data_IF_197049356197
#
_entry.id   IF_197049356197
#
_cell.length_a   1.000
_cell.length_b   1.000
_cell.length_c   1.000
_cell.angle_alpha   90.00
_cell.angle_beta   90.00
_cell.angle_gamma   90.00
#
_symmetry.space_group_name_H-M   'P 1'
#
loop_
_entity.id
_entity.type
_entity.pdbx_description
1 polymer ?
#
# COMPACT_ATOMS: atom_id res chain seq x y z
N UNK A 1 3.11 32.69 30.86
CA UNK A 1 2.27 32.48 29.38
C UNK A 1 2.24 33.61 27.95
N UNK A 2 3.11 33.79 27.93
CA UNK A 2 3.92 34.20 27.21
C UNK A 2 5.70 33.84 26.23
N UNK A 3 5.98 33.42 27.16
CA UNK A 3 7.44 32.57 27.01
C UNK A 3 7.93 31.27 26.76
N UNK A 4 6.61 30.53 26.53
CA UNK A 4 6.44 29.10 26.03
C UNK A 4 6.01 29.35 24.43
N UNK A 5 5.78 30.40 23.93
CA UNK A 5 5.40 30.77 22.77
C UNK A 5 6.70 30.98 21.79
N UNK A 6 7.54 32.19 22.24
CA UNK A 6 8.94 32.34 21.48
C UNK A 6 9.95 31.14 21.83
N UNK A 7 9.92 30.19 22.18
CA UNK A 7 10.46 28.47 22.04
C UNK A 7 10.28 28.03 21.26
N UNK A 8 8.67 27.99 20.54
CA UNK A 8 8.28 27.00 19.85
C UNK A 8 8.54 27.79 18.22
N UNK A 9 8.91 29.06 18.11
CA UNK A 9 9.21 29.97 16.79
C UNK A 9 10.83 29.56 16.50
N UNK A 10 11.64 28.82 17.43
CA UNK A 10 13.30 28.94 17.16
C UNK A 10 13.07 27.69 16.72
N UNK A 11 12.25 26.87 16.67
CA UNK A 11 12.18 25.08 16.26
C UNK A 11 11.99 25.43 14.70
N UNK A 12 11.46 26.36 13.98
CA UNK A 12 11.44 26.44 12.43
C UNK A 12 12.28 27.00 11.94
N UNK A 13 13.34 27.26 12.03
CA UNK A 13 14.31 27.71 11.35
C UNK A 13 15.34 26.92 11.12
N UNK A 14 15.42 26.04 10.57
CA UNK A 14 16.94 25.37 9.74
C UNK A 14 15.79 25.07 8.27
N UNK A 15 15.94 26.03 7.61
CA UNK A 15 16.07 25.47 6.03
C UNK A 15 17.01 24.09 6.03
N UNK A 16 16.38 22.91 5.67
CA UNK A 16 17.29 21.92 5.08
C UNK A 16 18.00 22.33 3.87
N UNK A 17 19.24 22.64 4.13
CA UNK A 17 20.44 22.53 3.30
C UNK A 17 20.61 21.14 2.38
N UNK A 18 20.44 20.97 1.71
CA UNK A 18 20.70 20.03 0.99
C UNK A 18 22.16 19.42 1.08
N UNK A 19 22.39 18.91 1.30
CA UNK A 19 23.96 18.63 2.13
C UNK A 19 25.05 18.79 0.30
N UNK A 20 25.58 19.17 0.42
CA UNK A 20 26.23 19.21 -0.77
C UNK A 20 27.43 18.11 -0.95
N UNK A 21 27.54 17.73 -1.94
CA UNK A 21 28.07 16.27 -2.27
C UNK A 21 29.03 15.59 -1.68
N UNK A 22 29.81 16.45 -1.25
CA UNK A 22 31.14 16.16 -0.39
C UNK A 22 31.07 15.17 1.27
N UNK A 23 29.71 15.07 1.79
CA UNK A 23 29.90 14.50 2.73
C UNK A 23 28.98 12.86 2.77
N UNK A 24 28.59 12.32 1.69
CA UNK A 24 27.90 11.15 2.25
C UNK A 24 28.97 9.85 2.21
N UNK A 25 29.52 9.72 3.90
CA UNK A 25 30.14 8.85 4.13
C UNK A 25 30.04 7.73 3.36
N UNK A 26 31.05 7.04 2.56
CA UNK A 26 31.25 5.89 2.04
C UNK A 26 30.67 4.47 2.42
N UNK A 27 29.67 4.53 2.70
CA UNK A 27 28.96 2.98 3.62
C UNK A 27 29.81 1.58 2.89
N UNK A 28 30.99 1.25 3.73
CA UNK A 28 31.74 0.23 3.33
C UNK A 28 31.10 -1.71 3.43
N UNK A 29 30.81 -1.69 2.66
CA UNK A 29 29.58 -3.61 2.99
C UNK A 29 30.34 -4.42 2.77
N UNK A 30 29.67 -5.17 3.77
CA UNK A 30 30.23 -6.72 4.01
C UNK A 30 30.97 -7.38 2.37
N UNK A 31 31.52 -8.27 2.69
CA UNK A 31 31.90 -9.06 1.44
C UNK A 31 31.05 -9.95 1.11
N UNK A 32 30.82 -10.05 -0.18
CA UNK A 32 29.57 -10.78 -0.66
C UNK A 32 28.29 -10.11 -0.82
N UNK A 33 28.15 -8.31 -0.12
CA UNK A 33 27.13 -7.76 -0.23
C UNK A 33 26.80 -7.30 -1.30
N UNK A 34 25.44 -7.01 -1.74
CA UNK A 34 24.79 -6.77 -3.07
C UNK A 34 24.46 -5.19 -3.18
N UNK A 35 24.39 -4.10 -4.24
CA UNK A 35 23.72 -2.43 -3.80
C UNK A 35 22.72 -2.46 -4.78
N UNK A 36 21.39 -2.18 -3.95
CA UNK A 36 20.49 -2.09 -5.42
C UNK A 36 20.11 -0.30 -4.97
N UNK A 37 19.70 0.07 -6.61
CA UNK A 37 19.39 0.90 -6.31
C UNK A 37 17.55 1.34 -6.74
N UNK A 38 16.72 1.68 -5.86
CA UNK A 38 15.51 1.57 -5.56
C UNK A 38 14.89 2.88 -6.27
N UNK A 39 14.16 2.81 -6.95
CA UNK A 39 13.11 3.44 -7.76
C UNK A 39 11.63 3.78 -7.32
N UNK A 40 11.26 4.51 -6.37
CA UNK A 40 9.89 4.55 -5.67
C UNK A 40 9.68 5.82 -5.27
N UNK A 41 8.67 6.34 -6.43
CA UNK A 41 7.96 8.08 -6.18
C UNK A 41 7.33 8.52 -5.20
N UNK A 42 6.42 7.01 -5.07
CA UNK A 42 5.67 7.14 -3.41
C UNK A 42 6.81 6.55 -2.84
N UNK A 43 7.40 7.19 -1.54
CA UNK A 43 8.08 7.20 -0.69
C UNK A 43 7.84 7.63 0.75
N UNK A 44 8.26 7.06 1.78
CA UNK A 44 8.22 7.74 3.79
C UNK A 44 9.27 9.23 3.05
N UNK A 45 8.20 10.45 3.40
CA UNK A 45 7.41 10.21 5.05
C UNK A 45 5.78 10.71 4.09
N UNK A 46 5.17 10.26 2.58
CA UNK A 46 4.11 10.01 2.28
C UNK A 46 3.79 8.97 2.99
N UNK A 47 2.78 8.60 3.28
CA UNK A 47 1.65 7.60 4.29
C UNK A 47 0.56 7.35 3.94
N UNK A 48 0.38 6.52 2.21
CA UNK A 48 -0.44 5.85 2.10
C UNK A 48 -0.26 4.53 1.44
N UNK A 49 -0.99 4.08 0.54
CA UNK A 49 -0.82 2.65 0.50
C UNK A 49 0.13 2.29 -0.40
N UNK A 50 0.45 2.77 -1.04
CA UNK A 50 1.74 3.21 -2.52
C UNK A 50 2.96 3.43 -1.75
N UNK A 51 3.08 3.13 -0.32
CA UNK A 51 4.61 3.40 0.34
C UNK A 51 4.66 2.14 0.97
N UNK A 52 4.14 1.54 1.93
CA UNK A 52 4.21 0.21 2.31
C UNK A 52 4.67 -0.86 2.30
N UNK A 53 4.47 -1.48 1.39
CA UNK A 53 4.85 -2.51 0.65
C UNK A 53 6.76 -2.33 0.39
N UNK A 54 7.25 -1.08 -0.55
CA UNK A 54 8.43 -0.60 -0.73
C UNK A 54 9.29 -0.40 0.38
N UNK A 55 8.76 0.16 1.25
CA UNK A 55 9.27 -0.01 2.81
C UNK A 55 9.18 -0.77 3.44
N UNK A 56 8.54 -1.78 3.83
CA UNK A 56 8.94 -3.23 3.83
C UNK A 56 9.69 -3.67 2.93
N UNK A 57 10.08 -3.90 1.68
CA UNK A 57 11.13 -4.46 1.26
C UNK A 57 12.45 -4.21 1.52
N UNK A 58 12.89 -2.40 1.88
CA UNK A 58 14.15 -1.99 1.96
C UNK A 58 14.06 -2.04 3.25
N UNK A 59 13.40 -1.99 4.32
CA UNK A 59 13.55 -2.68 5.57
C UNK A 59 14.45 -4.03 5.89
N UNK A 60 13.79 -4.66 5.32
CA UNK A 60 14.01 -6.51 5.36
C UNK A 60 15.34 -6.71 4.45
N UNK A 61 15.76 -6.06 3.25
CA UNK A 61 16.72 -6.17 2.23
C UNK A 61 18.52 -6.26 2.74
N UNK A 62 18.39 -5.58 3.61
CA UNK A 62 19.78 -5.69 4.42
C UNK A 62 20.10 -6.97 4.95
N UNK A 63 19.07 -7.45 5.70
CA UNK A 63 18.98 -9.07 6.49
C UNK A 63 19.48 -10.46 5.18
N UNK A 64 19.00 -9.69 4.13
CA UNK A 64 19.55 -10.71 3.00
C UNK A 64 20.83 -10.85 2.31
N UNK A 65 21.59 -9.35 2.61
CA UNK A 65 22.99 -9.06 1.81
C UNK A 65 22.58 -8.18 0.82
N UNK A 66 21.32 -7.52 1.28
CA UNK A 66 21.00 -6.40 -0.18
C UNK A 66 20.79 -5.03 0.01
N UNK A 67 21.79 -4.16 0.45
CA UNK A 67 21.85 -2.85 0.94
C UNK A 67 21.06 -2.27 -0.59
N UNK A 68 19.89 -1.25 -0.26
CA UNK A 68 19.29 -0.55 -0.90
C UNK A 68 19.71 0.95 -0.73
N UNK A 69 19.69 1.70 -1.71
CA UNK A 69 19.64 3.25 -1.76
C UNK A 69 18.26 3.67 -2.66
N UNK A 70 17.75 3.86 -1.96
CA UNK A 70 16.07 4.79 -2.60
C UNK A 70 16.22 5.99 -3.42
N UNK A 71 15.76 6.07 -4.18
CA UNK A 71 15.68 7.17 -5.33
C UNK A 71 14.21 7.87 -5.63
N UNK A 72 14.31 9.08 -4.57
CA UNK A 72 12.64 9.42 -4.59
C UNK A 72 12.26 10.95 -5.00
N UNK A 73 11.11 11.48 -4.59
CA UNK A 73 10.96 12.75 -4.69
C UNK A 73 11.14 13.66 -3.93
N UNK A 74 11.98 14.58 -3.77
CA UNK A 74 11.65 14.99 -2.23
C UNK A 74 10.34 16.07 -1.80
N UNK A 75 10.56 17.10 -1.21
CA UNK A 75 9.77 18.17 -1.13
C UNK A 75 8.18 18.12 -1.72
N UNK A 76 7.04 17.33 -2.04
CA UNK A 76 6.15 17.61 -3.00
C UNK A 76 4.95 17.61 -2.09
N UNK A 77 3.82 18.25 -2.51
CA UNK A 77 2.48 18.16 -1.22
C UNK A 77 1.69 16.66 -1.58
N UNK A 78 1.23 16.75 -0.27
CA UNK A 78 0.91 14.77 -0.77
C UNK A 78 -0.30 14.71 0.63
N UNK A 79 -1.18 13.76 0.48
CA UNK A 79 -2.60 14.00 1.07
C UNK A 79 -2.43 13.47 2.80
N UNK A 80 -1.36 12.70 3.23
CA UNK A 80 -0.63 11.96 4.31
C UNK A 80 0.26 11.81 4.57
N UNK A 81 0.73 12.45 6.05
CA UNK A 81 2.53 12.09 6.28
C UNK A 81 2.66 10.78 7.25
N UNK A 82 3.85 10.28 6.99
CA UNK A 82 3.60 9.24 8.07
C UNK A 82 5.45 8.99 8.31
N UNK A 83 5.86 9.49 9.43
CA UNK A 83 7.40 10.19 9.68
C UNK A 83 7.84 8.91 10.75
N UNK A 84 6.89 8.03 11.26
CA UNK A 84 6.90 6.87 11.83
C UNK A 84 7.35 5.69 10.68
N UNK A 85 6.77 5.66 10.11
CA UNK A 85 7.37 4.79 8.52
C UNK A 85 8.66 4.73 7.83
N UNK A 86 8.86 6.42 7.93
CA UNK A 86 10.23 6.87 7.98
C UNK A 86 11.58 7.10 8.50
N UNK A 87 10.78 7.41 9.98
CA UNK A 87 12.29 6.33 10.91
C UNK A 87 12.38 4.92 10.99
N UNK A 88 11.37 4.28 10.35
CA UNK A 88 11.71 2.68 10.58
C UNK A 88 12.94 2.36 9.84
N UNK A 89 12.63 2.94 8.29
CA UNK A 89 13.71 3.06 7.31
C UNK A 89 14.90 3.67 7.17
N UNK A 90 15.16 4.47 7.78
CA UNK A 90 16.45 5.32 8.13
C UNK A 90 17.46 4.34 9.90
N UNK A 91 16.11 3.62 10.44
CA UNK A 91 16.73 2.92 11.73
C UNK A 91 17.46 1.35 10.83
N UNK A 92 16.80 1.32 9.86
CA UNK A 92 17.33 0.33 8.96
C UNK A 92 18.47 0.37 8.31
N UNK A 93 19.19 1.62 8.29
CA UNK A 93 20.65 1.98 7.53
C UNK A 93 19.83 2.19 5.97
N UNK A 94 18.92 2.07 5.62
CA UNK A 94 18.66 2.63 4.12
C UNK A 94 19.07 4.27 3.78
N UNK A 95 19.76 4.10 2.57
CA UNK A 95 20.25 5.71 2.14
C UNK A 95 18.79 5.80 1.10
N UNK A 96 18.61 7.32 1.29
CA UNK A 96 17.14 7.84 0.86
C UNK A 96 17.78 9.26 0.09
N UNK A 97 17.70 8.95 -0.89
CA UNK A 97 18.01 10.25 -1.79
C UNK A 97 16.93 11.15 -2.42
N UNK A 98 17.14 12.03 -2.43
CA UNK A 98 15.51 12.82 -2.65
C UNK A 98 16.08 13.93 -3.95
N UNK A 99 15.43 13.96 -4.72
CA UNK A 99 15.71 14.91 -6.15
C UNK A 99 14.08 16.05 -6.36
N UNK A 100 13.93 17.01 -7.10
CA UNK A 100 13.24 18.05 -7.53
C UNK A 100 12.73 16.88 -8.57
N UNK A 101 11.18 17.83 -8.73
CA UNK A 101 10.44 17.57 -9.66
C UNK A 101 9.90 18.63 -9.75
N UNK A 102 9.59 18.64 -11.73
CA UNK A 102 8.93 19.46 -12.08
C UNK A 102 7.03 19.46 -12.31
N UNK A 103 6.37 20.00 -10.99
CA UNK A 103 5.04 19.09 -10.18
C UNK A 103 4.60 20.34 -11.07
N UNK A 104 3.00 20.42 -11.88
CA UNK A 104 2.12 21.48 -12.21
C UNK A 104 1.33 21.88 -10.49
N UNK A 105 1.35 21.65 -9.92
CA UNK A 105 1.00 21.68 -8.11
C UNK A 105 2.06 22.91 -7.47
N UNK A 106 3.03 22.60 -7.63
CA UNK A 106 4.00 23.36 -7.37
C UNK A 106 3.72 25.06 -8.15
N UNK A 107 3.58 25.07 -9.93
CA UNK A 107 3.19 26.03 -10.40
C UNK A 107 2.14 26.93 -9.76
N UNK A 108 1.50 26.09 -9.00
CA UNK A 108 0.12 27.03 -8.67
C UNK A 108 0.55 27.54 -7.10
N UNK A 109 1.22 27.85 -6.69
CA UNK A 109 2.09 28.60 -5.64
C UNK A 109 1.82 28.32 -4.32
N UNK A 110 1.03 26.60 -4.18
CA UNK A 110 1.08 26.52 -3.10
C UNK A 110 1.64 25.49 -2.27
N UNK A 111 2.52 26.33 -1.25
CA UNK A 111 4.12 26.11 0.14
C UNK A 111 2.83 24.72 0.94
N UNK A 112 2.03 24.25 0.90
CA UNK A 112 1.82 23.38 1.93
C UNK A 112 2.20 21.97 1.39
N UNK A 113 2.88 21.36 2.37
CA UNK A 113 3.19 19.78 2.45
C UNK A 113 2.18 19.03 2.72
N UNK A 114 1.16 19.14 3.00
CA UNK A 114 -0.19 18.49 2.99
C UNK A 114 -1.22 19.10 2.27
N UNK A 115 -1.78 18.84 1.15
CA UNK A 115 -3.09 19.07 0.51
C UNK A 115 -4.31 18.50 0.59
N UNK A 116 -5.64 19.39 0.52
CA UNK A 116 -6.50 18.59 1.00
C UNK A 116 -7.08 17.89 -0.47
N UNK A 117 -7.73 16.66 -0.17
CA UNK A 117 -8.13 15.42 -0.53
C UNK A 117 -9.08 16.25 -1.68
N UNK A 118 -8.69 16.21 -3.12
CA UNK A 118 -9.97 17.04 -3.87
C UNK A 118 -11.63 16.05 -3.73
N UNK A 119 -12.31 17.02 -3.83
CA UNK A 119 -13.72 16.57 -4.38
C UNK A 119 -13.65 15.03 -5.25
N UNK A 120 -14.25 14.39 -5.03
CA UNK A 120 -14.53 13.05 -6.36
C UNK A 120 -14.68 13.74 -7.46
N UNK A 121 -15.24 14.58 -7.87
CA UNK A 121 -15.59 15.14 -9.23
C UNK A 121 -15.06 15.70 -9.87
N UNK A 122 -13.96 16.80 -9.53
CA UNK A 122 -12.71 17.21 -9.66
C UNK A 122 -11.77 15.93 -10.14
N UNK A 123 -11.50 15.80 -9.04
CA UNK A 123 -10.50 14.49 -9.36
C UNK A 123 -10.35 13.78 -10.29
N UNK A 124 -11.08 13.56 -10.60
CA UNK A 124 -11.97 12.25 -12.07
C UNK A 124 -12.08 13.38 -13.42
N UNK A 125 -11.89 14.78 -13.63
CA UNK A 125 -12.04 15.54 -14.57
C UNK A 125 -10.41 15.85 -14.72
N UNK A 126 -9.73 16.37 -13.37
CA UNK A 126 -8.08 16.25 -13.40
C UNK A 126 -7.11 15.30 -13.70
N UNK A 127 -7.84 14.17 -13.55
CA UNK A 127 -6.81 13.04 -13.58
C UNK A 127 -7.18 12.33 -15.05
N UNK A 128 -8.75 12.81 -15.88
CA UNK A 128 -8.76 12.70 -16.90
C UNK A 128 -7.46 13.86 -18.08
N UNK A 129 -7.54 14.71 -17.84
CA UNK A 129 -6.38 15.57 -18.65
C UNK A 129 -4.79 15.32 -18.04
N UNK A 130 -5.40 15.36 -16.85
CA UNK A 130 -3.77 14.78 -16.65
C UNK A 130 -3.47 13.57 -17.73
N UNK A 131 -3.94 12.47 -17.57
CA UNK A 131 -3.94 11.21 -17.99
C UNK A 131 -3.51 11.64 -19.61
N UNK A 132 -4.27 12.09 -20.34
CA UNK A 132 -4.35 12.45 -21.38
C UNK A 132 -2.76 13.15 -22.13
N UNK A 133 -2.21 14.37 -21.16
CA UNK A 133 -1.04 15.11 -21.77
C UNK A 133 0.11 14.73 -20.59
N UNK A 134 -0.16 13.76 -19.81
CA UNK A 134 1.38 13.77 -19.20
C UNK A 134 1.29 12.09 -18.64
N UNK A 135 1.94 11.71 -19.93
CA UNK A 135 2.23 10.23 -19.79
C UNK A 135 3.66 9.76 -19.58
N UNK A 136 3.64 8.63 -18.63
CA UNK A 136 2.47 7.47 -18.28
C UNK A 136 1.88 8.08 -17.30
N UNK A 137 1.79 9.07 -16.55
CA UNK A 137 0.94 10.14 -15.52
C UNK A 137 1.65 11.13 -15.13
N UNK A 138 1.38 11.76 -14.14
CA UNK A 138 1.60 13.62 -13.53
C UNK A 138 3.27 13.53 -13.40
N UNK A 139 3.45 11.98 -12.77
CA UNK A 139 4.87 11.63 -12.31
C UNK A 139 6.05 12.28 -13.20
N UNK A 140 5.95 12.46 -14.47
CA UNK A 140 6.90 12.46 -15.53
C UNK A 140 7.69 13.70 -15.34
N UNK A 141 7.24 14.56 -15.05
CA UNK A 141 8.09 15.96 -14.40
C UNK A 141 9.62 15.48 -13.76
N UNK A 142 9.12 14.31 -12.96
CA UNK A 142 10.30 13.59 -12.12
C UNK A 142 11.34 12.96 -12.82
N UNK A 143 11.19 12.21 -14.05
CA UNK A 143 11.83 11.46 -14.85
C UNK A 143 13.04 12.43 -14.97
N UNK A 144 13.73 13.21 -15.11
CA UNK A 144 14.07 13.98 -15.64
C UNK A 144 15.75 14.51 -14.69
N UNK A 145 15.02 14.27 -13.31
CA UNK A 145 15.70 14.62 -12.48
C UNK A 145 16.07 13.22 -11.42
N UNK A 146 15.52 12.47 -11.74
CA UNK A 146 15.48 11.25 -11.13
C UNK A 146 16.62 10.81 -11.69
N UNK A 147 16.46 10.77 -13.49
CA UNK A 147 17.51 9.94 -14.15
C UNK A 147 18.67 10.56 -14.10
N UNK A 148 19.12 11.81 -13.76
CA UNK A 148 20.16 12.65 -13.53
C UNK A 148 20.77 12.50 -12.41
N UNK A 149 20.34 12.22 -11.59
CA UNK A 149 21.05 11.63 -9.85
C UNK A 149 20.99 10.57 -10.21
N UNK A 150 20.05 9.17 -10.44
CA UNK A 150 20.34 7.91 -10.62
C UNK A 150 21.59 8.02 -11.37
N UNK A 151 22.16 8.08 -12.74
CA UNK A 151 23.34 8.27 -13.33
C UNK A 151 24.24 8.46 -12.25
N UNK A 152 24.28 9.85 -11.97
CA UNK A 152 25.49 10.29 -11.16
C UNK A 152 25.64 9.27 -9.66
N UNK A 153 24.55 8.59 -9.17
CA UNK A 153 24.81 7.55 -8.07
C UNK A 153 25.64 5.78 -8.77
N UNK A 154 24.66 6.04 -9.88
CA UNK A 154 25.23 4.51 -10.82
C UNK A 154 27.03 4.70 -10.99
N UNK A 155 27.12 5.69 -11.31
CA UNK A 155 28.37 6.44 -11.72
C UNK A 155 29.49 6.06 -10.65
N UNK A 156 29.28 6.73 -9.14
CA UNK A 156 29.95 6.67 -7.88
C UNK A 156 30.59 5.61 -7.57
N UNK A 157 29.41 4.32 -7.59
CA UNK A 157 29.22 3.26 -6.81
C UNK A 157 28.88 2.24 -7.75
N UNK A 158 29.39 1.24 -7.68
CA UNK A 158 28.84 0.03 -8.34
C UNK A 158 27.89 -0.76 -7.87
N UNK A 159 26.47 -0.73 -8.58
CA UNK A 159 25.09 -1.25 -8.22
C UNK A 159 24.96 -2.74 -8.83
N UNK A 160 24.70 -3.97 -8.30
CA UNK A 160 24.67 -5.03 -8.90
C UNK A 160 22.85 -5.03 -9.53
N UNK A 161 22.27 -4.41 -8.78
CA UNK A 161 20.65 -4.17 -9.70
C UNK A 161 19.76 -2.53 -9.53
N UNK A 162 18.76 -2.47 -10.16
CA UNK A 162 17.80 -1.87 -10.06
C UNK A 162 16.20 -2.14 -10.04
N UNK A 163 15.87 -1.76 -9.35
CA UNK A 163 14.28 -2.26 -8.91
C UNK A 163 13.58 -0.58 -9.07
N UNK A 164 12.62 -0.49 -10.00
CA UNK A 164 11.44 0.14 -10.24
C UNK A 164 10.35 -0.48 -9.36
N UNK A 165 9.18 0.57 -8.88
CA UNK A 165 7.91 -0.06 -8.53
C UNK A 165 7.00 0.92 -8.51
N UNK A 166 6.30 0.34 -9.23
CA UNK A 166 4.61 1.16 -10.13
C UNK A 166 3.52 0.71 -9.46
N UNK A 167 2.23 1.47 -9.49
CA UNK A 167 2.54 3.17 -9.67
C UNK A 167 3.51 3.81 -9.00
N UNK A 168 3.60 5.25 -9.07
CA UNK A 168 3.77 5.37 -11.08
C UNK A 168 4.58 5.02 -11.79
N UNK A 169 4.08 4.90 -13.14
CA UNK A 169 4.66 4.00 -14.13
C UNK A 169 5.78 5.11 -14.73
N UNK A 170 6.07 6.21 -14.47
CA UNK A 170 7.19 6.85 -14.73
C UNK A 170 8.36 6.34 -14.04
N UNK A 171 7.73 5.73 -12.73
CA UNK A 171 9.28 5.07 -12.02
C UNK A 171 9.83 3.76 -13.14
N UNK A 172 9.55 3.13 -13.83
CA UNK A 172 9.56 2.25 -14.90
C UNK A 172 10.51 2.82 -15.81
N UNK A 173 9.82 3.59 -16.34
CA UNK A 173 10.73 4.82 -17.21
C UNK A 173 11.99 5.09 -16.93
N UNK A 174 12.23 5.29 -15.55
CA UNK A 174 13.39 6.29 -14.72
C UNK A 174 14.56 4.71 -14.63
N UNK A 175 13.86 3.72 -14.17
CA UNK A 175 14.33 2.75 -14.28
C UNK A 175 15.11 1.67 -15.72
N UNK A 176 14.14 1.73 -16.39
CA UNK A 176 14.67 1.41 -17.78
C UNK A 176 15.77 2.40 -18.91
N UNK A 177 15.73 3.78 -18.59
CA UNK A 177 16.94 4.52 -18.89
C UNK A 177 17.83 4.38 -18.45
N UNK A 178 17.76 4.29 -16.59
CA UNK A 178 19.23 4.40 -15.75
C UNK A 178 19.65 2.77 -16.67
N UNK A 179 18.95 1.58 -16.26
CA UNK A 179 20.02 0.64 -16.68
C UNK A 179 20.56 0.63 -18.08
N UNK A 180 19.94 1.09 -19.26
CA UNK A 180 20.53 1.33 -20.50
C UNK A 180 21.32 1.86 -20.56
N UNK A 181 21.20 3.22 -19.62
CA UNK A 181 22.78 3.65 -20.15
C UNK A 181 23.89 3.24 -18.93
N UNK A 182 23.55 2.39 -17.90
CA UNK A 182 24.69 2.22 -17.21
C UNK A 182 24.82 0.52 -17.09
N UNK A 183 24.17 -0.67 -18.21
CA UNK A 183 24.02 -1.80 -18.02
C UNK A 183 23.89 -2.68 -16.64
N UNK A 184 23.12 -1.70 -15.83
CA UNK A 184 22.72 -2.53 -14.67
C UNK A 184 21.53 -2.90 -14.84
N UNK A 185 21.27 -4.05 -14.65
CA UNK A 185 19.95 -5.22 -14.48
C UNK A 185 18.82 -4.47 -14.15
N UNK A 186 17.86 -4.69 -14.33
CA UNK A 186 16.48 -3.56 -14.31
C UNK A 186 15.48 -4.89 -13.79
N UNK A 187 14.84 -4.77 -12.48
CA UNK A 187 13.85 -5.54 -12.57
C UNK A 187 12.51 -4.48 -12.33
N UNK A 188 11.57 -4.90 -12.33
CA UNK A 188 10.23 -3.96 -12.35
C UNK A 188 9.28 -4.67 -11.39
N UNK A 189 8.59 -3.93 -10.53
CA UNK A 189 7.56 -4.34 -9.48
C UNK A 189 5.92 -3.89 -9.74
N UNK A 190 5.45 -4.63 -10.00
CA UNK A 190 3.84 -4.13 -10.75
C UNK A 190 3.28 -4.27 -9.32
N UNK A 191 2.77 -3.75 -8.64
CA UNK A 191 1.53 -3.27 -7.80
C UNK A 191 0.46 -2.89 -8.61
N UNK A 192 0.28 -2.47 -9.35
CA UNK A 192 -1.34 -2.73 -9.71
C UNK A 192 -1.05 -2.82 -11.41
N UNK A 193 -1.78 -3.50 -12.33
CA UNK A 193 -1.37 -3.64 -13.73
C UNK A 193 -1.19 -2.29 -14.56
N UNK A 194 -0.56 -1.96 -15.46
CA UNK A 194 -0.62 -1.08 -16.58
C UNK A 194 -1.61 -0.39 -17.53
N UNK A 195 -1.99 -1.58 -18.25
CA UNK A 195 -3.39 -1.16 -19.10
C UNK A 195 -3.94 -1.25 -18.87
N UNK A 196 -4.31 -2.57 -17.95
CA UNK A 196 -5.90 -3.02 -17.72
C UNK A 196 -6.38 -2.00 -16.34
N UNK A 197 -5.42 -1.07 -15.46
CA UNK A 197 -5.74 -0.67 -14.28
C UNK A 197 -7.04 0.33 -14.81
N UNK A 198 -8.08 -0.13 -14.18
CA UNK A 198 -9.35 0.66 -14.35
C UNK A 198 -9.51 2.07 -13.66
N UNK A 199 -8.64 2.33 -12.95
CA UNK A 199 -7.92 3.61 -12.13
C UNK A 199 -7.51 4.49 -13.39
N UNK A 200 -6.81 4.01 -14.64
CA UNK A 200 -6.21 4.63 -15.63
C UNK A 200 -7.25 5.19 -16.56
N UNK A 201 -7.10 5.85 -17.16
CA UNK A 201 -7.77 6.77 -18.32
C UNK A 201 -7.28 6.72 -19.49
N UNK A 202 -8.00 6.41 -20.62
CA UNK A 202 -6.65 6.52 -22.05
C UNK A 202 -7.68 7.62 -22.95
N UNK A 203 -7.60 8.70 -23.02
CA UNK A 203 -8.59 9.61 -23.99
C UNK A 203 -8.44 9.05 -25.24
N UNK A 204 -7.98 8.10 -25.43
CA UNK A 204 -7.86 7.79 -27.15
C UNK A 204 -7.23 6.33 -27.24
N UNK A 205 -7.68 5.65 -28.31
CA UNK A 205 -6.66 4.87 -28.67
C UNK A 205 -5.25 4.82 -28.64
N UNK A 206 -5.15 5.78 -29.55
CA UNK A 206 -3.81 6.19 -29.59
C UNK A 206 -3.02 6.21 -28.45
N UNK A 207 -3.63 6.86 -27.35
CA UNK A 207 -2.91 6.93 -25.80
C UNK A 207 -2.62 5.73 -25.17
N UNK A 208 -3.62 4.68 -25.66
CA UNK A 208 -3.36 3.34 -24.99
C UNK A 208 -2.60 2.99 -25.46
N UNK A 209 -2.23 2.57 -26.94
CA UNK A 209 -1.21 2.26 -27.57
C UNK A 209 0.32 2.81 -27.24
N UNK A 210 0.06 4.05 -26.87
CA UNK A 210 1.26 4.74 -26.48
C UNK A 210 1.73 4.36 -25.10
N UNK A 211 1.20 3.80 -24.34
CA UNK A 211 1.21 3.38 -23.10
C UNK A 211 1.78 1.84 -23.18
N UNK A 212 1.02 1.09 -24.19
CA UNK A 212 1.47 -0.46 -24.66
C UNK A 212 2.64 -0.06 -25.03
N UNK A 213 3.19 0.73 -26.37
CA UNK A 213 4.65 0.58 -26.21
C UNK A 213 5.22 0.89 -25.44
N UNK A 214 5.15 2.18 -23.93
CA UNK A 214 6.34 2.37 -22.98
C UNK A 214 5.78 0.82 -21.81
N UNK A 215 4.58 0.06 -21.73
CA UNK A 215 5.35 -1.33 -20.89
C UNK A 215 5.92 -2.25 -21.84
N UNK A 216 5.33 -2.68 -23.09
CA UNK A 216 6.40 -3.34 -24.17
C UNK A 216 7.87 -3.33 -23.95
N UNK A 217 8.15 -2.27 -23.76
CA UNK A 217 9.92 -1.71 -23.66
C UNK A 217 10.46 -2.07 -22.51
N UNK A 218 9.71 -1.54 -21.62
CA UNK A 218 10.05 -1.48 -20.14
C UNK A 218 9.88 -3.55 -19.80
N UNK A 219 8.96 -4.29 -20.37
CA UNK A 219 9.44 -5.38 -20.09
C UNK A 219 10.36 -6.35 -21.02
N UNK A 220 10.85 -6.15 -21.96
CA UNK A 220 11.52 -6.03 -22.77
C UNK A 220 12.75 -6.34 -22.02
N UNK A 221 13.26 -4.85 -21.58
CA UNK A 221 14.39 -4.83 -21.26
C UNK A 221 14.41 -5.05 -19.51
N UNK A 222 13.77 -5.80 -18.68
CA UNK A 222 13.57 -6.15 -17.49
C UNK A 222 14.13 -7.65 -17.67
N UNK A 223 15.13 -7.87 -16.85
CA UNK A 223 15.79 -9.02 -16.05
C UNK A 223 14.87 -9.98 -15.22
N UNK A 224 13.79 -9.05 -15.11
CA UNK A 224 12.87 -9.51 -13.64
C UNK A 224 11.30 -8.66 -13.63
N UNK A 225 10.23 -9.54 -13.49
CA UNK A 225 9.60 -8.79 -13.53
C UNK A 225 8.36 -9.72 -12.00
N UNK A 226 8.03 -8.63 -10.93
CA UNK A 226 7.23 -9.27 -9.80
C UNK A 226 6.36 -8.43 -10.21
N UNK A 227 4.84 -9.05 -9.52
CA UNK A 227 3.55 -8.58 -9.83
C UNK A 227 2.87 -9.54 -8.22
N UNK A 228 2.11 -8.13 -7.63
CA UNK A 228 1.48 -8.85 -6.28
C UNK A 228 0.21 -9.83 -6.87
N UNK A 229 0.07 -10.56 -8.29
CA UNK A 229 -1.31 -11.38 -8.16
C UNK A 229 -0.87 -12.47 -9.58
N UNK A 230 -1.80 -13.32 -9.45
CA UNK A 230 -1.44 -14.46 -10.50
C UNK A 230 -2.47 -13.63 -11.84
N UNK A 231 -3.44 -12.80 -11.51
CA UNK A 231 -4.14 -12.08 -12.43
C UNK A 231 -3.27 -11.47 -13.47
N UNK A 232 -1.86 -10.32 -12.70
CA UNK A 232 -1.84 -9.60 -13.40
C UNK A 232 -0.46 -10.13 -14.07
N UNK A 233 -0.11 -11.46 -13.90
CA UNK A 233 0.77 -12.02 -14.50
C UNK A 233 0.09 -12.76 -15.45
N UNK A 234 -1.19 -13.66 -15.52
CA UNK A 234 -1.93 -13.66 -17.02
C UNK A 234 -2.06 -13.02 -17.96
N UNK A 235 -2.42 -11.88 -16.99
CA UNK A 235 -2.80 -10.35 -18.36
C UNK A 235 -1.46 -10.19 -19.07
N UNK A 236 -0.28 -10.14 -18.40
CA UNK A 236 1.06 -9.52 -18.74
C UNK A 236 1.48 -10.76 -19.92
N UNK A 237 1.68 -12.03 -19.45
CA UNK A 237 1.91 -13.01 -20.44
C UNK A 237 0.44 -13.16 -21.71
N UNK A 238 -0.82 -12.91 -21.45
CA UNK A 238 -1.49 -12.86 -22.39
C UNK A 238 -1.16 -12.08 -23.47
N UNK A 239 -0.86 -10.99 -22.94
CA UNK A 239 -0.90 -9.92 -23.68
C UNK A 239 1.04 -9.75 -24.52
N UNK A 240 1.75 -9.80 -23.86
CA UNK A 240 3.13 -10.13 -24.35
C UNK A 240 3.62 -11.32 -24.68
N UNK A 241 3.39 -12.05 -25.70
CA UNK A 241 3.65 -13.47 -25.93
C UNK A 241 5.59 -13.43 -25.69
N UNK A 242 5.82 -12.70 -25.69
CA UNK A 242 7.68 -13.09 -25.34
C UNK A 242 8.01 -13.23 -23.75
N UNK A 243 7.05 -12.78 -23.40
CA UNK A 243 6.73 -13.32 -21.73
C UNK A 243 6.96 -14.87 -21.61
N UNK A 244 7.95 -15.38 -20.28
CA UNK A 244 7.23 -16.59 -19.82
C UNK A 244 6.56 -16.89 -18.68
N UNK A 245 6.01 -17.51 -18.57
CA UNK A 245 5.76 -17.91 -16.51
C UNK A 245 7.34 -17.80 -15.71
N UNK A 246 7.88 -17.92 -16.40
CA UNK A 246 9.60 -17.84 -15.37
C UNK A 246 9.75 -16.36 -15.71
N UNK A 247 9.93 -15.53 -16.39
CA UNK A 247 10.13 -14.30 -16.54
C UNK A 247 9.21 -13.08 -16.05
N UNK A 248 7.94 -13.60 -15.08
CA UNK A 248 6.86 -13.26 -14.29
C UNK A 248 7.03 -14.02 -13.24
N UNK A 249 7.53 -13.63 -11.79
CA UNK A 249 7.15 -13.82 -10.49
C UNK A 249 5.88 -13.16 -9.92
N UNK A 250 5.64 -13.86 -9.01
CA UNK A 250 4.52 -13.46 -7.87
C UNK A 250 4.78 -13.30 -6.66
N UNK A 251 5.36 -12.19 -6.22
CA UNK A 251 5.41 -11.64 -4.57
C UNK A 251 4.61 -10.82 -4.11
N UNK A 252 3.17 -11.47 -3.35
CA UNK A 252 2.32 -10.69 -2.88
C UNK A 252 2.27 -9.42 -2.10
N UNK A 253 1.97 -8.94 -1.70
CA UNK A 253 1.85 -7.71 -0.41
C UNK A 253 2.21 -9.28 0.77
N UNK A 254 2.34 -8.30 1.72
CA UNK A 254 2.08 -8.68 3.18
C UNK A 254 1.81 -7.86 3.94
N UNK A 255 2.25 -8.51 5.07
CA UNK A 255 2.70 -7.19 6.80
C UNK A 255 3.74 -7.62 7.53
N UNK A 256 4.11 -6.64 8.19
CA UNK A 256 5.62 -6.23 8.90
C UNK A 256 5.46 -7.44 10.44
N UNK A 257 5.59 -8.58 10.62
CA UNK A 257 5.46 -9.22 12.06
C UNK A 257 5.71 -8.41 13.00
N UNK A 258 7.04 -7.53 12.93
CA UNK A 258 7.24 -6.37 13.76
C UNK A 258 6.47 -5.14 14.16
N UNK A 259 4.91 -5.13 13.25
CA UNK A 259 3.76 -4.43 13.57
C UNK A 259 2.78 -5.12 14.88
N UNK A 260 2.88 -6.89 14.95
CA UNK A 260 2.40 -7.38 15.36
C UNK A 260 2.91 -7.62 17.00
N UNK A 261 4.07 -8.24 16.70
CA UNK A 261 4.73 -8.09 17.90
C UNK A 261 4.86 -7.39 18.79
N UNK A 262 4.88 -6.06 18.58
CA UNK A 262 4.96 -4.80 18.89
C UNK A 262 3.93 -4.16 19.61
N UNK A 263 2.31 -4.49 19.14
CA UNK A 263 1.45 -3.82 19.55
C UNK A 263 1.02 -4.29 20.97
N UNK A 264 0.33 -3.32 21.74
CA UNK A 264 -0.18 -3.15 22.79
C UNK A 264 -1.41 -3.19 22.72
N UNK A 265 -2.21 -4.65 22.96
CA UNK A 265 -3.99 -4.24 22.56
C UNK A 265 -4.20 -3.62 24.07
N UNK A 266 -4.82 -3.00 24.47
CA UNK A 266 -5.64 -2.28 25.82
C UNK A 266 -7.26 -2.99 26.18
N UNK A 267 -7.80 -3.30 24.94
CA UNK A 267 -9.42 -3.66 25.20
C UNK A 267 -9.58 -5.72 26.02
N UNK A 268 -9.51 -5.04 27.37
CA UNK A 268 -10.28 -6.69 27.79
C UNK A 268 -11.05 -7.23 26.92
N UNK A 269 -11.44 -8.09 27.18
CA UNK A 269 -11.66 -9.33 26.21
C UNK A 269 -13.26 -9.60 26.93
N UNK A 270 -13.98 -9.75 25.99
CA UNK A 270 -15.46 -10.44 27.16
C UNK A 270 -16.76 -9.33 26.93
N UNK A 271 -16.74 -7.86 26.72
CA UNK A 271 -18.09 -7.10 26.90
C UNK A 271 -18.70 -6.76 25.94
N UNK A 272 -17.96 -6.88 24.76
CA UNK A 272 -18.84 -6.95 23.27
C UNK A 272 -17.95 -7.24 21.98
N UNK A 273 -18.69 -7.98 21.12
CA UNK A 273 -18.13 -8.64 20.05
C UNK A 273 -17.28 -7.52 19.00
N UNK A 274 -16.29 -6.73 18.58
CA UNK A 274 -16.08 -6.18 18.24
C UNK A 274 -15.86 -6.44 16.48
N UNK A 275 -16.29 -5.46 15.92
CA UNK A 275 -15.77 -5.69 13.99
C UNK A 275 -15.08 -4.40 13.99
N UNK A 276 -14.13 -4.75 12.96
CA UNK A 276 -13.46 -3.38 12.83
C UNK A 276 -12.82 -3.28 11.54
N UNK A 277 -13.16 -2.39 10.87
CA UNK A 277 -12.80 -1.62 10.08
C UNK A 277 -11.56 -0.67 9.75
N UNK A 278 -10.56 -0.35 8.97
CA UNK A 278 -9.56 0.45 9.13
C UNK A 278 -9.14 0.35 7.71
N UNK A 279 -9.24 1.69 7.58
CA UNK A 279 -9.14 2.57 6.54
C UNK A 279 -10.29 3.36 5.93
N UNK A 280 -10.23 3.80 4.50
CA UNK A 280 -11.48 4.68 4.07
C UNK A 280 -12.28 4.19 3.42
N UNK A 281 -13.66 4.40 2.97
CA UNK A 281 -14.56 4.33 2.16
C UNK A 281 -14.33 5.15 0.94
N UNK A 282 -14.55 5.08 -0.31
CA UNK A 282 -14.53 5.94 -1.66
C UNK A 282 -15.68 5.66 -2.36
N UNK A 283 -15.71 6.52 -3.36
CA UNK A 283 -17.21 6.68 -4.09
C UNK A 283 -17.51 5.22 -4.19
N UNK A 284 -16.36 3.81 -4.39
CA UNK A 284 -17.17 2.73 -4.81
C UNK A 284 -17.37 1.79 -3.78
N UNK A 285 -16.89 2.20 -2.52
CA UNK A 285 -16.68 1.15 -1.20
C UNK A 285 -17.72 2.05 -0.33
N UNK A 286 -18.22 1.27 0.22
CA UNK A 286 -19.87 1.99 1.40
C UNK A 286 -19.86 1.16 2.10
N UNK A 287 -20.17 1.69 3.74
CA UNK A 287 -20.32 0.36 4.86
C UNK A 287 -22.08 0.48 5.10
N UNK A 288 -22.70 0.87 3.57
CA UNK A 288 -24.66 0.55 3.68
C UNK A 288 -24.39 -1.01 3.81
N UNK A 289 -24.62 -1.60 3.17
CA UNK A 289 -24.72 -3.33 3.18
C UNK A 289 -24.60 -3.67 4.43
N UNK A 290 -23.09 -3.11 5.39
CA UNK A 290 -23.20 -4.18 6.50
C UNK A 290 -23.95 -3.42 7.32
N UNK A 291 -24.13 -1.94 7.68
CA UNK A 291 -24.98 -1.33 8.37
C UNK A 291 -26.57 -1.79 8.33
N UNK A 292 -26.98 -2.25 6.71
CA UNK A 292 -28.60 -2.60 6.56
C UNK A 292 -28.57 -3.98 7.46
N UNK A 293 -27.39 -5.19 7.04
CA UNK A 293 -27.10 -6.66 7.80
C UNK A 293 -27.61 -6.40 9.21
N UNK A 294 -26.34 -5.76 9.98
CA UNK A 294 -26.25 -5.33 11.33
C UNK A 294 -27.65 -5.07 11.99
N UNK A 295 -28.08 -4.16 11.26
CA UNK A 295 -29.64 -3.91 11.51
C UNK A 295 -30.74 -5.20 11.47
N UNK A 296 -30.51 -5.78 10.42
CA UNK A 296 -31.86 -6.93 10.62
C UNK A 296 -30.63 -8.12 12.12
N UNK A 297 -29.77 -8.29 11.81
CA UNK A 297 -29.44 -9.16 13.13
C UNK A 297 -29.93 -8.19 14.83
N UNK A 298 -29.89 -7.37 14.65
CA UNK A 298 -30.32 -6.39 15.84
C UNK A 298 -31.62 -6.82 16.09
N UNK A 299 -32.54 -6.84 14.52
CA UNK A 299 -33.66 -7.44 14.99
C UNK A 299 -34.11 -8.67 15.12
N UNK A 300 -33.53 -9.87 14.76
CA UNK A 300 -33.77 -10.94 14.89
C UNK A 300 -33.11 -11.40 16.75
N UNK A 301 -32.28 -10.78 16.81
CA UNK A 301 -31.70 -10.82 18.42
C UNK A 301 -31.33 -9.99 18.95
N UNK A 302 -32.21 -9.26 19.89
CA UNK A 302 -32.20 -7.84 20.56
C UNK A 302 -31.18 -7.94 21.44
N UNK A 303 -30.90 -8.88 21.79
CA UNK A 303 -29.47 -8.79 22.97
C UNK A 303 -28.58 -8.19 22.30
N UNK A 304 -28.42 -8.53 21.20
CA UNK A 304 -27.14 -8.34 20.29
C UNK A 304 -26.39 -6.73 20.36
N UNK A 305 -27.81 -6.22 20.52
CA UNK A 305 -27.58 -4.41 20.34
C UNK A 305 -26.54 -4.10 20.92
N UNK A 306 -26.70 -4.43 22.52
CA UNK A 306 -25.58 -4.47 23.19
C UNK A 306 -24.46 -5.30 23.80
N UNK A 307 -24.30 -6.32 22.83
CA UNK A 307 -23.35 -6.67 22.85
C UNK A 307 -22.65 -6.71 21.55
N UNK A 308 -22.95 -5.77 20.80
CA UNK A 308 -22.09 -5.48 19.43
C UNK A 308 -21.23 -4.66 19.00
N UNK A 309 -20.46 -4.20 18.71
CA UNK A 309 -19.99 -2.98 18.13
C UNK A 309 -18.91 -3.31 17.25
N UNK A 310 -19.11 -1.74 16.52
CA UNK A 310 -18.49 -1.64 15.08
C UNK A 310 -17.59 -0.76 14.89
N UNK A 311 -16.16 -1.12 15.22
CA UNK A 311 -15.06 0.20 15.14
C UNK A 311 -14.65 0.78 13.64
N UNK A 312 -14.41 1.93 13.83
CA UNK A 312 -13.88 2.29 12.11
C UNK A 312 -12.80 3.61 12.86
N UNK A 313 -11.56 2.77 11.94
CA UNK A 313 -10.29 3.35 11.92
C UNK A 313 -10.12 4.14 10.74
N UNK A 314 -9.68 5.77 10.71
CA UNK A 314 -9.83 6.42 9.46
C UNK A 314 -10.38 7.31 9.46
N UNK A 315 -10.82 8.19 8.43
CA UNK A 315 -11.64 9.00 8.24
C UNK A 315 -13.16 8.78 7.91
N UNK A 316 -14.25 9.04 8.56
CA UNK A 316 -15.51 8.83 8.93
C UNK A 316 -16.32 10.07 8.32
N UNK A 317 -16.99 9.60 7.62
CA UNK A 317 -18.17 10.76 7.16
C UNK A 317 -19.65 10.79 7.93
N UNK A 318 -19.79 12.17 8.06
CA UNK A 318 -21.33 12.54 8.89
C UNK A 318 -22.20 12.06 7.81
N UNK A 319 -22.28 12.00 6.31
CA UNK A 319 -23.24 10.54 5.94
C UNK A 319 -23.51 8.94 5.85
N UNK A 320 -22.16 8.86 6.59
CA UNK A 320 -22.35 7.38 7.39
C UNK A 320 -22.63 7.13 8.14
N UNK A 321 -22.50 8.37 9.82
CA UNK A 321 -22.91 8.43 10.92
C UNK A 321 -24.47 8.80 10.35
N UNK A 322 -24.82 8.89 10.05
CA UNK A 322 -26.12 9.38 9.37
C UNK A 322 -27.04 7.86 9.12
N UNK A 323 -26.39 7.25 8.20
CA UNK A 323 -26.83 6.15 7.83
C UNK A 323 -26.58 5.28 8.67
N UNK A 324 -25.71 4.93 9.70
CA UNK A 324 -26.01 4.42 11.04
C UNK A 324 -27.23 4.36 11.59
N UNK A 325 -27.25 5.82 11.90
CA UNK A 325 -29.04 5.97 12.28
C UNK A 325 -30.13 5.82 11.76
N UNK A 326 -30.15 5.58 10.11
CA UNK A 326 -31.28 5.46 9.40
C UNK A 326 -31.58 4.05 9.64
N UNK A 327 -30.44 3.01 9.70
CA UNK A 327 -30.35 1.22 9.76
C UNK A 327 -30.33 0.84 11.45
N UNK A 328 -30.63 2.19 12.31
CA UNK A 328 -30.88 1.78 13.85
C UNK A 328 -29.63 1.21 14.53
N UNK A 329 -28.43 1.24 13.82
CA UNK A 329 -26.87 0.37 13.93
C UNK A 329 -26.14 1.66 15.10
N UNK A 330 -26.55 2.75 15.36
CA UNK A 330 -25.61 4.08 16.15
C UNK A 330 -24.94 3.56 17.13
N UNK A 331 -25.94 2.87 17.79
CA UNK A 331 -25.52 2.86 19.28
C UNK A 331 -24.30 1.66 19.10
N UNK A 332 -23.69 1.08 18.00
CA UNK A 332 -23.00 0.06 18.15
C UNK A 332 -21.72 0.85 17.81
N UNK A 333 -21.74 2.00 16.88
CA UNK A 333 -21.20 2.96 16.39
C UNK A 333 -19.48 2.82 17.17
N UNK A 334 -18.11 2.94 17.20
CA UNK A 334 -16.58 3.44 17.43
C UNK A 334 -16.08 3.90 16.29
N UNK A 335 -15.50 5.73 16.35
CA UNK A 335 -14.98 6.06 15.39
C UNK A 335 -13.85 6.84 16.17
N UNK A 336 -12.69 6.47 16.25
CA UNK A 336 -11.50 6.73 16.84
C UNK A 336 -11.10 7.77 16.08
N UNK A 337 -11.24 7.75 14.49
CA UNK A 337 -10.55 8.67 13.90
C UNK A 337 -9.02 8.22 13.13
N UNK A 338 -8.35 9.05 12.71
CA UNK A 338 -7.37 9.04 12.20
C UNK A 338 -6.38 8.51 13.03
N UNK A 339 -5.92 7.42 13.44
CA UNK A 339 -4.59 7.03 14.18
C UNK A 339 -3.75 6.46 13.36
N UNK A 340 -1.86 6.92 13.79
CA UNK A 340 -1.03 6.65 13.35
C UNK A 340 -1.02 4.63 12.52
N UNK A 341 -0.10 4.25 12.22
CA UNK A 341 -0.23 3.04 11.48
C UNK A 341 0.05 1.89 12.94
N UNK A 342 1.14 2.53 13.61
CA UNK A 342 1.34 1.65 14.44
C UNK A 342 0.56 1.14 15.60
N UNK A 343 -0.54 2.46 15.95
CA UNK A 343 -1.53 1.74 16.78
C UNK A 343 -2.69 1.16 16.00
N UNK A 344 -2.88 1.54 14.63
CA UNK A 344 -3.96 0.40 13.99
C UNK A 344 -3.87 -1.04 14.26
N UNK A 345 -2.74 -1.49 14.72
CA UNK A 345 -2.58 -2.86 14.98
C UNK A 345 -2.93 -3.16 16.22
N UNK A 346 -2.65 -2.25 17.00
CA UNK A 346 -3.52 -2.71 18.61
C UNK A 346 -5.24 -2.29 18.90
N UNK A 347 -5.50 -1.58 17.53
CA UNK A 347 -6.75 -1.69 17.37
C UNK A 347 -7.40 -3.13 16.65
N UNK A 348 -6.66 -3.49 15.78
CA UNK A 348 -6.92 -4.56 14.64
C UNK A 348 -6.71 -5.79 15.87
N UNK A 349 -6.02 -6.20 17.23
CA UNK A 349 -5.54 -7.02 17.95
C UNK A 349 -6.65 -6.97 19.09
N UNK A 350 -6.85 -6.25 19.43
CA UNK A 350 -7.98 -5.72 19.92
C UNK A 350 -9.65 -6.52 19.85
N UNK A 351 -9.73 -6.61 18.80
CA UNK A 351 -10.99 -7.06 17.52
C UNK A 351 -10.98 -8.37 18.11
N UNK A 352 -12.51 -8.98 18.09
CA UNK A 352 -12.87 -9.78 17.95
C UNK A 352 -13.07 -10.29 16.29
N UNK A 353 -13.30 -9.58 15.50
CA UNK A 353 -13.71 -9.82 13.64
C UNK A 353 -13.39 -8.88 13.15
N UNK A 354 -11.98 -8.78 11.95
CA UNK A 354 -12.01 -7.71 11.36
C UNK A 354 -13.03 -7.56 10.23
N UNK A 355 -13.43 -6.38 9.35
CA UNK A 355 -14.39 -6.29 8.54
C UNK A 355 -13.58 -5.61 7.58
N UNK A 356 -14.02 -6.67 6.33
CA UNK A 356 -12.62 -6.03 4.30
C UNK A 356 -14.47 -5.74 4.21
N UNK A 357 -14.05 -4.47 3.04
CA UNK A 357 -14.84 -4.17 1.92
C UNK A 357 -14.40 -4.31 0.89
N UNK A 358 -14.40 -4.87 -0.37
CA UNK A 358 -14.03 -4.54 -1.64
C UNK A 358 -14.91 -4.80 -2.50
N UNK A 359 -14.85 -4.54 -3.76
CA UNK A 359 -15.45 -4.21 -4.92
C UNK A 359 -15.21 -4.59 -6.09
N UNK A 360 -13.70 -4.67 -6.23
CA UNK A 360 -12.81 -4.67 -7.20
C UNK A 360 -12.22 -6.31 -7.31
N UNK A 361 -12.49 -7.23 -7.88
CA UNK A 361 -11.99 -8.45 -8.20
C UNK A 361 -10.57 -8.48 -7.86
N UNK A 362 -9.80 -7.59 -8.73
CA UNK A 362 -8.80 -7.73 -9.24
C UNK A 362 -7.91 -6.92 -9.02
N UNK A 363 -7.84 -6.21 -7.64
CA UNK A 363 -6.76 -5.88 -6.93
C UNK A 363 -6.91 -6.45 -5.36
N UNK A 364 -5.87 -6.92 -4.67
CA UNK A 364 -5.47 -7.22 -3.58
C UNK A 364 -4.60 -6.09 -2.30
N UNK A 365 -5.71 -5.55 -2.09
CA UNK A 365 -4.65 -4.34 -0.92
C UNK A 365 -3.94 -5.25 0.40
N UNK A 366 -3.26 -4.26 0.52
CA UNK A 366 -2.14 -4.37 2.02
C UNK A 366 -2.67 -4.94 2.88
N UNK A 367 -3.83 -4.15 3.66
CA UNK A 367 -5.08 -5.03 4.48
C UNK A 367 -5.69 -6.09 4.43
N UNK A 368 -5.11 -6.58 3.79
CA UNK A 368 -5.99 -7.97 3.72
C UNK A 368 -4.66 -8.90 4.39
N UNK A 369 -3.44 -8.71 3.92
CA UNK A 369 -2.12 -9.34 4.15
C UNK A 369 -1.81 -8.77 5.98
N UNK A 370 -2.17 -7.32 6.14
CA UNK A 370 -2.43 -6.93 7.99
C UNK A 370 -3.34 -7.55 8.25
N UNK A 371 -4.55 -7.49 8.04
CA UNK A 371 -5.75 -8.73 8.81
C UNK A 371 -5.52 -10.20 9.12
N UNK A 372 -4.54 -10.39 7.79
CA UNK A 372 -4.15 -12.19 8.11
C UNK A 372 -3.21 -12.59 9.37
N UNK A 373 -2.19 -11.10 9.42
CA UNK A 373 -1.09 -10.94 10.07
C UNK A 373 -1.43 -11.20 11.70
N UNK A 374 -2.80 -10.41 11.76
CA UNK A 374 -3.30 -10.77 12.97
C UNK A 374 -4.20 -12.45 13.89
N UNK A 375 -4.38 -13.21 12.61
CA UNK A 375 -4.95 -14.26 13.03
C UNK A 375 -6.39 -14.11 13.28
N UNK A 376 -6.74 -13.15 13.23
CA UNK A 376 -8.02 -12.50 13.93
C UNK A 376 -9.49 -13.76 13.19
N UNK A 377 -10.81 -13.84 12.76
CA UNK A 377 -11.76 -13.71 11.89
C UNK A 377 -11.86 -12.51 10.85
N UNK A 378 -11.60 -12.98 9.35
CA UNK A 378 -12.33 -11.81 8.68
C UNK A 378 -13.21 -11.87 8.25
N UNK A 379 -14.66 -10.83 8.22
CA UNK A 379 -15.62 -10.87 7.66
C UNK A 379 -15.56 -9.61 6.20
N UNK A 380 -15.40 -10.70 5.02
CA UNK A 380 -15.58 -10.38 3.86
C UNK A 380 -16.20 -9.86 2.99
N UNK A 381 -16.52 -8.42 2.64
CA UNK A 381 -17.75 -8.59 1.61
C UNK A 381 -16.59 -8.11 0.64
N UNK A 382 -17.13 -8.84 -0.18
CA UNK A 382 -15.73 -8.79 -1.41
C UNK A 382 -16.39 -9.89 -2.33
N UNK A 383 -16.16 -9.95 -3.80
CA UNK A 383 -16.85 -10.62 -4.83
C UNK A 383 -15.86 -11.38 -5.10
N UNK A 384 -16.36 -12.18 -6.60
CA UNK A 384 -15.39 -13.99 -6.56
C UNK A 384 -13.99 -13.19 -7.60
N UNK A 385 -12.91 -13.49 -6.71
CA UNK A 385 -11.67 -12.93 -6.97
C UNK A 385 -10.51 -13.02 -6.35
N UNK A 386 -9.32 -12.44 -6.12
CA UNK A 386 -8.46 -12.76 -5.90
C UNK A 386 -8.39 -12.43 -4.17
N UNK A 387 -8.43 -11.53 -4.06
CA UNK A 387 -9.28 -11.48 -2.32
C UNK A 387 -9.82 -12.80 -1.62
N UNK A 388 -10.90 -13.27 -2.05
CA UNK A 388 -11.77 -14.18 -2.08
C UNK A 388 -10.85 -15.55 -1.99
N UNK A 389 -10.18 -16.12 -3.09
CA UNK A 389 -9.06 -16.80 -3.09
C UNK A 389 -7.99 -16.54 -1.67
N UNK A 390 -7.07 -15.67 -2.08
CA UNK A 390 -6.84 -15.63 -0.74
C UNK A 390 -6.90 -15.71 0.84
N UNK A 391 -7.99 -15.27 1.43
CA UNK A 391 -9.25 -15.14 2.32
C UNK A 391 -9.79 -16.86 2.95
N UNK A 392 -9.54 -17.32 1.29
CA UNK A 392 -10.43 -18.95 1.59
C UNK A 392 -8.82 -19.92 2.09
N UNK A 393 -8.12 -19.36 1.22
CA UNK A 393 -6.75 -20.01 1.67
C UNK A 393 -6.30 -19.75 3.01
N UNK A 394 -6.97 -18.52 3.76
CA UNK A 394 -6.17 -18.17 5.31
C UNK A 394 -7.07 -19.00 6.30
N UNK A 395 -8.35 -19.95 5.90
CA UNK A 395 -9.21 -20.60 6.83
C UNK A 395 -9.96 -19.69 8.14
N UNK A 396 -9.90 -18.54 8.27
CA UNK A 396 -10.48 -17.61 8.55
C UNK A 396 -11.36 -16.66 8.57
N UNK A 397 -11.57 -16.65 7.18
CA UNK A 397 -12.91 -15.90 6.88
C UNK A 397 -14.26 -16.48 6.07
N UNK A 398 -14.78 -15.68 6.30
CA UNK A 398 -16.26 -15.16 5.94
C UNK A 398 -16.14 -14.39 4.93
N UNK A 399 -16.56 -14.97 3.41
CA UNK A 399 -16.64 -14.06 2.31
C UNK A 399 -17.90 -14.48 1.78
N UNK A 400 -18.28 -12.73 1.48
CA UNK A 400 -19.83 -12.64 1.20
C UNK A 400 -19.96 -11.65 0.21
N UNK A 401 -20.74 -11.60 -0.93
CA UNK A 401 -20.88 -10.96 -1.96
C UNK A 401 -21.16 -9.19 -1.36
N UNK A 402 -20.71 -8.03 -1.87
CA UNK A 402 -21.05 -6.68 -1.05
C UNK A 402 -22.48 -6.04 -1.14
N UNK A 403 -22.89 -6.90 -1.75
CA UNK A 403 -25.06 -6.34 -2.02
C UNK A 403 -26.01 -7.25 -1.47
N UNK A 404 -25.28 -8.41 -0.88
CA UNK A 404 -25.84 -9.65 -0.13
C UNK A 404 -26.55 -9.43 1.15
N UNK A 405 -27.11 -8.73 1.49
CA UNK A 405 -27.89 -8.04 2.86
C UNK A 405 -27.85 -9.18 3.74
N UNK A 406 -28.64 -10.06 3.21
CA UNK A 406 -29.25 -11.20 4.24
C UNK A 406 -27.94 -12.37 4.12
N UNK A 407 -26.83 -12.72 3.63
CA UNK A 407 -26.16 -13.46 3.43
C UNK A 407 -25.06 -12.48 4.71
N UNK A 408 -24.67 -11.39 4.20
CA UNK A 408 -24.32 -10.72 5.51
C UNK A 408 -24.44 -10.70 6.91
N UNK A 409 -25.92 -10.55 6.90
CA UNK A 409 -27.10 -10.58 8.21
C UNK A 409 -26.32 -12.41 8.77
N UNK A 410 -26.59 -13.06 7.95
CA UNK A 410 -25.94 -15.09 8.09
C UNK A 410 -24.88 -15.37 8.97
N UNK A 411 -23.81 -14.09 7.90
CA UNK A 411 -22.53 -14.13 8.32
C UNK A 411 -22.29 -13.69 9.76
N UNK A 412 -23.12 -12.15 9.78
CA UNK A 412 -22.51 -11.59 11.10
C UNK A 412 -23.48 -12.21 12.67
N UNK A 413 -24.27 -13.12 12.13
CA UNK A 413 -25.24 -13.83 13.11
C UNK A 413 -24.46 -15.09 13.56
N UNK A 414 -23.53 -15.84 12.39
CA UNK A 414 -22.68 -16.75 13.07
C UNK A 414 -21.68 -16.49 13.61
N UNK A 415 -20.99 -15.66 13.23
CA UNK A 415 -19.99 -14.78 13.82
C UNK A 415 -20.23 -14.97 15.70
N UNK A 416 -21.45 -13.49 15.58
CA UNK A 416 -22.09 -13.71 16.89
C UNK A 416 -22.33 -14.92 17.61
N UNK A 417 -22.85 -15.65 17.24
CA UNK A 417 -22.90 -17.28 17.78
C UNK A 417 -21.72 -17.77 18.58
N UNK A 418 -20.94 -18.16 17.71
CA UNK A 418 -19.52 -18.27 17.60
C UNK A 418 -18.54 -17.93 18.71
N UNK A 419 -19.01 -16.30 18.53
CA UNK A 419 -17.62 -15.21 19.61
C UNK A 419 -18.61 -15.99 21.27
N UNK A 420 -20.21 -15.33 21.34
CA UNK A 420 -20.41 -16.15 22.59
C UNK A 420 -20.27 -17.65 22.96
N UNK A 421 -19.82 -18.82 22.04
CA UNK A 421 -19.42 -19.86 22.40
C UNK A 421 -17.77 -19.89 22.42
N UNK A 422 -17.03 -18.81 22.76
CA UNK A 422 -15.34 -18.93 22.51
C UNK A 422 -15.50 -19.99 21.03
N UNK A 423 -16.35 -19.92 20.06
CA UNK A 423 -15.77 -20.67 18.61
C UNK A 423 -15.34 -19.84 17.67
N UNK A 424 -15.02 -18.59 17.48
CA UNK A 424 -14.60 -18.01 16.63
C UNK A 424 -13.17 -18.84 15.95
N UNK A 425 -12.85 -18.51 14.40
CA UNK A 425 -12.14 -19.28 13.50
C UNK A 425 -10.95 -18.78 13.96
N UNK A 426 -9.39 -19.40 14.21
CA UNK A 426 -8.58 -18.53 14.33
C UNK A 426 -7.48 -18.83 12.68
N UNK A 427 -7.33 -18.06 12.66
CA UNK A 427 -6.25 -17.77 11.12
C UNK A 427 -5.17 -18.87 11.01
N UNK A 428 -4.56 -20.11 10.18
CA UNK A 428 -3.60 -20.91 10.45
C UNK A 428 -2.16 -19.98 10.18
N UNK A 429 -1.29 -20.74 10.96
CA UNK A 429 0.11 -19.59 11.40
C UNK A 429 0.86 -19.88 9.76
N UNK A 430 0.54 -21.05 9.68
CA UNK A 430 1.66 -21.11 7.66
C UNK A 430 1.24 -20.51 7.00
N UNK A 431 -0.46 -20.17 6.73
CA UNK A 431 -1.14 -19.58 5.64
C UNK A 431 -0.74 -18.18 6.12
N UNK A 432 -0.81 -17.48 7.16
CA UNK A 432 -0.42 -15.91 7.71
C UNK A 432 0.86 -15.88 7.55
N UNK A 433 1.66 -16.72 7.85
CA UNK A 433 3.34 -16.18 8.10
C UNK A 433 3.81 -16.52 6.47
N UNK A 434 2.98 -17.11 5.38
CA UNK A 434 3.81 -16.85 4.11
C UNK A 434 3.34 -15.54 3.49
N UNK A 435 3.15 -14.53 3.91
CA UNK A 435 2.85 -13.21 3.68
C UNK A 435 3.82 -12.39 4.66
N UNK A 436 4.25 -12.97 5.41
CA UNK A 436 5.39 -12.22 6.47
C UNK A 436 6.43 -11.60 5.11
N UNK A 437 6.87 -9.79 5.71
CA UNK A 437 7.23 -9.55 4.73
C UNK A 437 9.00 -9.62 4.56
N UNK A 438 9.37 -10.51 5.82
CA UNK A 438 10.77 -10.86 5.58
C UNK A 438 10.46 -12.31 4.70
N UNK A 439 10.18 -12.81 4.85
CA UNK A 439 9.64 -14.20 3.59
C UNK A 439 9.49 -13.62 2.36
N UNK A 440 9.07 -12.46 1.78
CA UNK A 440 8.43 -11.85 0.68
C UNK A 440 9.81 -11.30 0.58
N UNK A 441 10.55 -10.74 1.21
CA UNK A 441 11.54 -9.75 1.02
C UNK A 441 13.19 -11.05 0.61
N UNK A 442 12.99 -12.24 0.98
CA UNK A 442 13.81 -13.14 1.18
C UNK A 442 13.50 -13.73 -0.31
N UNK A 443 12.50 -13.70 -0.75
CA UNK A 443 11.89 -14.22 -2.23
C UNK A 443 12.32 -12.84 -3.38
N UNK A 444 12.29 -11.86 -3.21
CA UNK A 444 12.78 -10.83 -3.68
C UNK A 444 14.33 -10.37 -4.04
N UNK A 445 14.64 -11.02 -3.05
CA UNK A 445 16.27 -11.20 -2.94
C UNK A 445 17.30 -12.13 -4.02
N UNK A 446 16.51 -13.78 -3.75
CA UNK A 446 16.49 -14.41 -4.50
C UNK A 446 16.49 -14.21 -6.22
N UNK A 447 15.65 -14.17 -6.61
CA UNK A 447 14.91 -12.99 -7.94
C UNK A 447 15.70 -11.71 -8.57
N UNK A 448 16.22 -11.16 -7.86
CA UNK A 448 17.68 -9.93 -7.62
C UNK A 448 18.99 -11.01 -8.10
N UNK A 449 19.38 -11.91 -7.09
CA UNK A 449 20.39 -12.31 -6.92
C UNK A 449 20.18 -13.02 -8.72
N UNK A 450 19.58 -13.78 -8.81
CA UNK A 450 18.87 -14.51 -10.77
C UNK A 450 19.60 -13.28 -11.28
N UNK A 451 18.40 -12.12 -11.27
CA UNK A 451 18.73 -10.74 -12.76
C UNK A 451 20.07 -11.11 -12.90
N UNK A 452 20.98 -11.14 -12.04
CA UNK A 452 22.85 -10.84 -12.11
C UNK A 452 23.04 -12.03 -12.70
N UNK A 453 22.57 -12.54 -13.47
CA UNK A 453 23.23 -13.81 -13.70
C UNK A 453 23.17 -14.16 -15.58
N UNK A 454 22.00 -13.07 -15.84
CA UNK A 454 21.69 -13.58 -16.99
C UNK A 454 22.52 -12.63 -18.06
#
# INVERSE_FOLDING_TARGET
>A
MNDVQNELENLHGTEGKTPSPENRSKQILPKGAHRLLVIAYYFPPMGLSGVFRISKFVKYLPETGWFPTVLTVGDVGYYVHDYALLQEVEEAGVEIVRTKTLDPLRVAGRKKKTIPMPPDRSRRFLTGISHTFLQPDNKIGWKRYAVREGLRILEEEKYDAILATAPPFTDFLIGLELSRATGVPLVVDYRDPWLDNKHYFYATPFHRHYAARMEQEVLKHSEGIVVVNRKIKEQLIARWPFLTHESVHIIPSGFDPMDVVTAQPERVKGKKMRFTYSGLFDARRTPRFFFEALGKVFAKIPESRDEIEMCFIGTFRDSYRKMATKFGVSSALVTPGYVEHREVMDWLLSSDVLWLTMYDPTITPGKVYEYMGTRKPILALAPEGIVRSVLDNYGAAVTVMPDKVEGIAEAIEQMYLAWKGNLLPVGEEEKSSSHDARILTGQLARLLAHSMRL
#
